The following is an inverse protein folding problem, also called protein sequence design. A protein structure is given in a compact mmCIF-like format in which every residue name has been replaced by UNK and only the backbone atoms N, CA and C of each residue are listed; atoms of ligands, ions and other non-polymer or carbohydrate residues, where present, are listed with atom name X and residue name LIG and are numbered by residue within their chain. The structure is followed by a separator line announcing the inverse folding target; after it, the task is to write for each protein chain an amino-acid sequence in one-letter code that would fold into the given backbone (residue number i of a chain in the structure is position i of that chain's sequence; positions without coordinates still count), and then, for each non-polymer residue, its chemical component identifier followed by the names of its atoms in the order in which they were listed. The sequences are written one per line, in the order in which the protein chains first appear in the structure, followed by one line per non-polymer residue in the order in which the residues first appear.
data_IF_489672327761
#
_entry.id   IF_489672327761
#
_cell.length_a   1.000
_cell.length_b   1.000
_cell.length_c   1.000
_cell.angle_alpha   90.00
_cell.angle_beta   90.00
_cell.angle_gamma   90.00
#
_symmetry.space_group_name_H-M   'P 1'
#
loop_
_entity.id
_entity.type
_entity.pdbx_description
1 polymer ?
#
# COMPACT_ATOMS: atom_id res chain seq x y z
N UNK A 1 19.11 -27.33 12.78
CA UNK A 1 18.08 -27.96 13.33
C UNK A 1 18.10 -27.64 14.82
N UNK A 2 18.29 -25.93 15.45
CA UNK A 2 18.52 -25.83 16.81
C UNK A 2 17.38 -24.25 16.97
N UNK A 3 16.83 -23.72 15.23
CA UNK A 3 16.44 -22.91 16.11
C UNK A 3 14.63 -23.25 16.26
N UNK A 4 14.32 -24.17 15.91
CA UNK A 4 13.33 -24.85 16.81
C UNK A 4 13.00 -24.62 18.33
N UNK A 5 13.61 -25.17 19.10
CA UNK A 5 14.20 -25.36 20.30
C UNK A 5 14.07 -24.11 21.19
N UNK A 6 13.80 -22.61 20.67
CA UNK A 6 13.46 -21.51 21.37
C UNK A 6 11.89 -20.68 20.57
N UNK A 7 11.23 -21.07 21.22
CA UNK A 7 9.67 -21.25 19.92
C UNK A 7 9.96 -19.18 19.79
N UNK A 8 8.60 -19.20 18.81
CA UNK A 8 8.90 -18.05 17.97
C UNK A 8 8.75 -16.31 18.88
N UNK A 9 9.70 -15.13 18.71
CA UNK A 9 10.02 -14.01 19.60
C UNK A 9 8.31 -13.71 19.59
N UNK A 10 8.28 -12.77 20.64
CA UNK A 10 7.32 -12.58 20.87
C UNK A 10 7.43 -10.74 20.31
N UNK A 11 6.46 -10.17 19.37
CA UNK A 11 6.34 -8.92 19.14
C UNK A 11 4.30 -8.35 19.68
N UNK A 12 4.33 -6.76 20.24
CA UNK A 12 2.75 -6.39 20.61
C UNK A 12 2.62 -5.78 19.26
N UNK A 13 1.19 -6.09 19.29
CA UNK A 13 0.68 -5.46 18.54
C UNK A 13 1.14 -3.91 18.30
N UNK A 14 1.30 -3.04 18.81
CA UNK A 14 1.84 -1.76 18.81
C UNK A 14 3.22 -1.71 18.34
N UNK A 15 3.82 -2.54 18.38
CA UNK A 15 5.22 -2.65 18.14
C UNK A 15 5.15 -2.83 16.57
N UNK A 16 4.48 -3.87 16.31
CA UNK A 16 3.80 -4.68 14.87
C UNK A 16 3.28 -2.99 14.17
N UNK A 17 2.60 -2.31 14.36
CA UNK A 17 1.94 -1.37 13.94
C UNK A 17 2.95 -0.05 13.76
N UNK A 18 3.87 0.25 14.54
CA UNK A 18 4.80 1.43 14.69
C UNK A 18 5.84 0.90 13.30
N UNK A 19 6.44 -0.77 13.29
CA UNK A 19 7.29 -1.33 12.40
C UNK A 19 6.58 -1.03 10.59
N UNK A 20 5.14 -1.35 11.27
CA UNK A 20 4.75 -1.47 9.36
C UNK A 20 4.40 0.44 9.09
N UNK A 21 4.41 1.23 10.04
CA UNK A 21 4.42 2.58 9.77
C UNK A 21 5.17 3.22 9.14
N UNK A 22 6.44 2.58 10.04
CA UNK A 22 7.99 3.32 9.58
C UNK A 22 7.91 3.01 8.68
N UNK A 23 7.83 1.88 7.90
CA UNK A 23 8.37 1.11 6.55
C UNK A 23 7.51 1.54 5.51
N UNK A 24 6.52 2.20 5.95
CA UNK A 24 5.74 2.91 4.96
C UNK A 24 6.23 4.54 4.55
N UNK A 25 6.57 4.98 5.53
CA UNK A 25 7.31 6.17 5.05
C UNK A 25 8.69 6.01 4.54
N UNK A 26 9.21 5.22 5.16
CA UNK A 26 10.67 4.44 4.43
C UNK A 26 10.26 4.18 2.69
N UNK A 27 9.78 3.15 2.85
CA UNK A 27 9.05 3.42 1.25
C UNK A 27 8.05 4.96 0.49
N UNK A 28 8.13 5.33 1.26
CA UNK A 28 7.64 7.35 0.55
C UNK A 28 8.87 7.62 0.13
N UNK A 29 10.04 7.52 0.81
CA UNK A 29 11.20 8.35 0.61
C UNK A 29 12.07 7.70 -0.27
N UNK A 30 11.59 5.98 -0.39
CA UNK A 30 13.03 5.29 -1.78
C UNK A 30 12.01 4.76 -2.56
N UNK A 31 10.72 4.78 -2.23
CA UNK A 31 10.31 3.72 -3.69
C UNK A 31 9.71 4.69 -4.39
N UNK A 32 8.56 5.76 -3.71
CA UNK A 32 7.51 6.76 -4.52
C UNK A 32 9.12 7.71 -5.73
N UNK A 33 10.14 8.03 -5.71
CA UNK A 33 10.69 8.15 -6.85
C UNK A 33 10.68 7.49 -7.78
N UNK A 34 11.35 6.14 -7.69
CA UNK A 34 11.32 4.64 -8.65
C UNK A 34 9.84 4.67 -9.40
N UNK A 35 8.75 4.96 -8.15
CA UNK A 35 7.49 4.98 -9.18
C UNK A 35 7.22 6.19 -10.34
N UNK A 36 7.59 6.87 -9.75
CA UNK A 36 7.89 8.43 -10.70
C UNK A 36 8.52 8.19 -11.93
N UNK A 37 9.55 8.17 -11.52
CA UNK A 37 10.88 7.81 -12.98
C UNK A 37 9.89 6.29 -13.70
N UNK A 38 9.18 5.27 -13.28
CA UNK A 38 8.96 4.44 -14.05
C UNK A 38 8.05 4.53 -14.46
N UNK A 39 6.73 5.87 -14.25
CA UNK A 39 5.82 6.07 -15.03
C UNK A 39 5.92 7.24 -16.14
N UNK A 40 7.26 8.38 -15.48
CA UNK A 40 7.57 8.86 -16.53
C UNK A 40 8.12 8.99 -17.89
N UNK A 41 8.59 7.59 -17.78
CA UNK A 41 10.02 7.13 -18.60
C UNK A 41 9.16 6.20 -19.40
N UNK A 42 7.96 5.45 -18.87
CA UNK A 42 7.15 4.75 -19.51
C UNK A 42 7.23 5.00 -21.21
N UNK A 43 7.15 3.93 -22.05
CA UNK A 43 7.20 4.60 -23.39
C UNK A 43 5.74 4.41 -24.05
N UNK A 44 5.24 3.81 -23.39
CA UNK A 44 3.22 3.64 -23.19
C UNK A 44 2.43 4.57 -23.49
N UNK A 45 3.24 5.76 -22.30
CA UNK A 45 2.26 6.63 -22.44
C UNK A 45 2.42 7.89 -23.98
N UNK A 46 1.39 8.16 -24.38
CA UNK A 46 1.48 9.23 -25.58
C UNK A 46 1.98 10.36 -24.88
N UNK A 47 1.87 11.24 -23.24
CA UNK A 47 2.58 12.05 -23.08
C UNK A 47 3.04 11.67 -21.62
N UNK A 48 4.43 12.00 -21.34
CA UNK A 48 4.65 12.09 -20.42
C UNK A 48 4.03 12.49 -19.43
N UNK A 49 3.68 11.91 -17.94
CA UNK A 49 2.89 11.97 -16.78
C UNK A 49 4.01 12.89 -15.70
N UNK A 50 2.82 14.06 -14.42
CA UNK A 50 3.31 14.62 -14.40
C UNK A 50 2.76 14.44 -12.85
N UNK A 51 3.75 14.83 -11.70
CA UNK A 51 3.57 14.65 -10.60
C UNK A 51 3.93 15.85 -9.75
N UNK A 52 3.48 16.52 -8.58
CA UNK A 52 3.29 17.62 -8.38
C UNK A 52 3.19 17.62 -6.73
N UNK A 53 3.38 18.66 -5.82
CA UNK A 53 3.28 18.47 -4.75
C UNK A 53 2.72 17.99 -3.83
N UNK A 54 2.47 17.24 -2.90
CA UNK A 54 1.71 16.02 -1.95
C UNK A 54 1.08 14.78 -2.90
N UNK A 55 1.77 14.74 -4.07
CA UNK A 55 1.63 13.46 -4.73
C UNK A 55 2.42 11.65 -3.63
N UNK A 56 3.53 12.44 -3.48
CA UNK A 56 4.39 11.70 -2.13
C UNK A 56 3.61 10.99 -1.13
N UNK A 57 2.69 12.08 -0.39
CA UNK A 57 1.86 11.82 0.46
C UNK A 57 0.56 10.91 0.25
N UNK A 58 -0.11 11.44 -0.81
CA UNK A 58 -0.98 10.41 -1.33
C UNK A 58 -0.55 9.06 -1.93
N UNK A 59 0.76 9.12 -2.27
CA UNK A 59 1.12 7.23 -2.40
C UNK A 59 1.46 6.95 -0.64
N UNK A 60 2.35 7.78 0.06
CA UNK A 60 2.04 6.98 1.51
C UNK A 60 0.81 6.62 2.03
N UNK A 61 -0.13 7.08 1.98
CA UNK A 61 -1.78 6.94 2.12
C UNK A 61 -2.26 5.60 1.25
N UNK A 62 -1.82 5.52 0.08
CA UNK A 62 -1.86 4.41 -0.69
C UNK A 62 -1.04 2.92 -0.20
N UNK A 63 -0.08 3.35 0.24
CA UNK A 63 1.13 2.18 1.18
C UNK A 63 0.15 1.48 1.93
N UNK A 64 0.22 2.53 2.91
CA UNK A 64 -0.57 2.42 4.26
C UNK A 64 -2.07 1.53 4.07
N UNK A 65 -3.01 2.43 3.58
CA UNK A 65 -4.51 1.73 3.26
C UNK A 65 -4.42 0.12 2.35
N UNK A 66 -3.39 0.05 1.23
CA UNK A 66 -2.99 -1.23 1.19
C UNK A 66 -2.72 -2.14 1.79
N UNK A 67 -1.79 -2.36 2.55
CA UNK A 67 -1.04 -3.21 3.62
C UNK A 67 -2.05 -3.51 5.27
N UNK A 68 -3.08 -2.40 5.40
CA UNK A 68 -3.99 -2.48 6.33
C UNK A 68 -5.13 -3.42 5.43
N UNK A 69 -5.34 -2.94 4.32
CA UNK A 69 -6.76 -3.91 3.87
C UNK A 69 -5.75 -5.44 3.53
N UNK A 70 -4.65 -5.80 3.61
CA UNK A 70 -4.44 -6.53 3.65
C UNK A 70 -4.09 -7.45 5.10
N UNK A 71 -3.84 -6.84 5.95
CA UNK A 71 -3.58 -7.54 7.27
C UNK A 71 -4.65 -8.31 7.75
N UNK A 72 -6.11 -8.16 7.55
CA UNK A 72 -7.03 -8.98 7.89
C UNK A 72 -6.73 -10.68 7.79
N UNK A 73 -6.18 -10.86 6.44
CA UNK A 73 -5.93 -12.01 5.70
C UNK A 73 -4.79 -12.99 7.12
N UNK A 74 -3.87 -12.18 7.34
CA UNK A 74 -2.84 -12.80 8.19
C UNK A 74 -3.07 -13.23 9.82
N UNK A 75 -4.10 -12.18 10.32
CA UNK A 75 -4.05 -11.93 11.32
C UNK A 75 -5.40 -12.55 12.53
N UNK A 76 -5.93 -13.12 13.18
CA UNK A 76 -6.94 -13.15 13.91
C UNK A 76 -8.12 -12.10 13.73
N UNK A 77 -9.08 -12.34 13.97
CA UNK A 77 -9.87 -11.36 14.31
C UNK A 77 -10.11 -10.98 15.54
N UNK A 78 -10.04 -9.67 15.76
CA UNK A 78 -9.85 -9.09 16.47
C UNK A 78 -8.54 -8.26 16.96
N UNK A 79 -7.38 -9.12 16.55
CA UNK A 79 -6.02 -9.10 17.14
C UNK A 79 -5.82 -7.65 15.62
N UNK A 80 -6.19 -8.30 14.03
CA UNK A 80 -6.42 -7.32 13.16
C UNK A 80 -7.24 -5.76 13.57
N UNK A 81 -7.90 -5.97 13.93
CA UNK A 81 -8.84 -4.43 14.27
C UNK A 81 -7.74 -3.82 14.91
N UNK A 82 -7.30 -4.37 16.42
CA UNK A 82 -6.76 -3.12 17.49
C UNK A 82 -5.17 -3.11 16.62
N UNK A 83 -4.71 -3.62 16.10
CA UNK A 83 -3.14 -3.65 14.86
C UNK A 83 -3.80 -2.17 14.03
N UNK A 84 -4.94 -2.57 13.08
CA UNK A 84 -5.08 -1.15 12.56
C UNK A 84 -5.37 0.03 12.99
N UNK A 85 -6.14 -0.11 14.25
CA UNK A 85 -6.29 1.44 15.15
C UNK A 85 -4.22 1.65 15.76
N UNK A 86 -3.89 0.63 16.21
CA UNK A 86 -2.50 1.45 16.45
C UNK A 86 -1.74 2.11 14.86
N UNK A 87 -1.71 1.33 14.16
CA UNK A 87 -0.90 1.61 12.62
C UNK A 87 -1.81 2.93 12.32
N UNK A 88 -2.95 3.23 12.62
CA UNK A 88 -3.50 4.90 11.95
C UNK A 88 -3.38 5.54 13.41
N UNK A 89 -3.30 5.25 14.20
CA UNK A 89 -2.68 6.14 15.54
C UNK A 89 -1.45 6.60 15.37
N UNK A 90 -0.51 5.72 14.85
CA UNK A 90 0.93 6.34 14.63
C UNK A 90 1.15 7.14 12.98
N UNK A 91 0.05 6.50 12.47
CA UNK A 91 0.63 7.17 11.48
C UNK A 91 0.10 8.59 11.31
N UNK A 92 -0.75 8.85 11.91
CA UNK A 92 -1.72 10.19 12.27
C UNK A 92 -0.65 10.80 13.17
N UNK A 93 -0.46 11.08 14.06
CA UNK A 93 0.41 11.29 14.98
C UNK A 93 1.81 12.01 14.36
N UNK A 94 2.47 10.64 13.15
CA UNK A 94 3.57 11.20 12.24
C UNK A 94 3.26 12.70 11.55
N UNK A 95 1.74 12.72 11.01
CA UNK A 95 1.58 13.54 10.05
C UNK A 95 0.77 14.62 10.34
N UNK A 96 0.73 14.87 11.93
CA UNK A 96 -0.27 15.65 12.70
C UNK A 96 -1.57 15.81 12.10
N UNK A 97 -2.02 14.76 11.93
CA UNK A 97 -3.61 13.98 11.62
C UNK A 97 -4.25 13.12 12.58
N UNK A 98 -5.41 13.63 12.94
CA UNK A 98 -6.19 13.48 13.92
C UNK A 98 -6.70 11.84 14.03
N UNK A 99 -6.43 10.96 14.83
CA UNK A 99 -6.70 9.63 14.23
C UNK A 99 -8.10 8.82 13.79
N UNK A 100 -8.93 10.05 14.10
CA UNK A 100 -11.00 9.47 13.41
C UNK A 100 -10.75 10.26 12.19
N UNK A 101 -9.94 11.77 11.65
CA UNK A 101 -10.07 11.68 10.55
C UNK A 101 -9.08 10.95 9.16
N UNK A 102 -8.06 10.26 9.53
CA UNK A 102 -6.84 9.32 9.23
C UNK A 102 -8.04 7.94 9.18
N UNK A 103 -8.81 7.52 9.95
CA UNK A 103 -9.34 6.15 10.04
C UNK A 103 -10.55 6.44 8.77
N UNK A 104 -11.13 7.75 8.72
CA UNK A 104 -12.13 7.69 7.49
C UNK A 104 -11.86 7.65 5.91
N UNK A 105 -10.50 8.72 6.13
CA UNK A 105 -9.70 8.53 4.80
C UNK A 105 -9.06 6.99 4.66
N UNK A 106 -8.67 6.46 5.41
CA UNK A 106 -7.83 5.00 5.26
C UNK A 106 -9.40 4.00 4.80
N UNK A 107 -10.61 4.01 5.50
CA UNK A 107 -11.30 3.21 5.51
C UNK A 107 -12.38 3.64 3.66
N UNK A 108 -12.36 5.02 3.54
CA UNK A 108 -12.96 5.69 1.89
C UNK A 108 -11.84 4.89 1.10
N UNK A 109 -10.75 4.90 1.50
CA UNK A 109 -9.24 4.29 0.18
C UNK A 109 -9.50 3.01 0.40
N UNK A 110 -9.63 2.18 1.14
CA UNK A 110 -9.54 0.58 1.16
C UNK A 110 -10.87 0.21 0.05
N UNK A 111 -12.08 0.92 0.47
CA UNK A 111 -13.49 0.94 -0.39
C UNK A 111 -13.30 1.35 -2.09
N UNK A 112 -12.53 2.04 -2.06
CA UNK A 112 -11.92 2.53 -3.21
C UNK A 112 -10.85 1.49 -4.01
N UNK A 113 -9.78 0.64 -3.44
CA UNK A 113 -9.18 0.23 -3.74
C UNK A 113 -9.95 -1.55 -4.47
N UNK A 114 -10.37 -1.90 -3.58
CA UNK A 114 -12.10 -2.98 -3.71
C UNK A 114 -12.63 -2.85 -4.59
N UNK A 115 -13.40 -1.77 -5.05
CA UNK A 115 -14.19 -1.38 -5.70
C UNK A 115 -13.33 -1.01 -7.27
N UNK A 116 -12.21 -0.73 -7.48
CA UNK A 116 -11.48 -0.96 -8.90
C UNK A 116 -10.73 -2.25 -8.85
N UNK A 117 -10.57 -2.95 -8.13
CA UNK A 117 -9.53 -3.84 -7.91
C UNK A 117 -10.55 -5.52 -8.57
N UNK A 118 -12.08 -5.17 -8.46
CA UNK A 118 -13.23 -6.27 -8.97
C UNK A 118 -12.54 -6.56 -10.16
N UNK A 119 -12.73 -7.84 -10.63
CA UNK A 119 -13.43 -8.73 -9.82
C UNK A 119 -11.81 -9.86 -9.15
N UNK A 120 -10.34 -8.92 -9.16
CA UNK A 120 -9.45 -9.20 -8.25
C UNK A 120 -9.45 -9.11 -7.10
N UNK A 121 -8.85 -10.21 -5.97
CA UNK A 121 -8.89 -9.62 -4.45
C UNK A 121 -7.26 -9.57 -4.37
N UNK A 122 -6.13 -9.63 -5.03
CA UNK A 122 -5.01 -9.02 -5.45
C UNK A 122 -4.42 -7.72 -4.72
N UNK A 123 -4.14 -7.51 -3.60
CA UNK A 123 -3.78 -5.99 -3.05
C UNK A 123 -2.89 -5.13 -3.37
N UNK A 124 -1.58 -5.87 -4.90
CA UNK A 124 -0.66 -5.66 -5.26
C UNK A 124 -1.21 -4.82 -6.50
N UNK A 125 -2.35 -5.63 -7.24
CA UNK A 125 -3.28 -4.95 -8.03
C UNK A 125 -4.49 -4.03 -7.77
N UNK A 126 -4.71 -3.74 -7.01
CA UNK A 126 -5.24 -3.05 -6.05
C UNK A 126 -4.76 -1.37 -5.63
N UNK A 127 -3.42 -1.54 -4.91
CA UNK A 127 -2.65 -0.94 -5.07
C UNK A 127 -2.66 0.27 -6.40
N UNK A 128 -2.04 -0.96 -7.20
CA UNK A 128 -1.53 -0.08 -8.84
C UNK A 128 -2.54 0.14 -9.45
N UNK A 129 -3.88 -0.11 -9.24
CA UNK A 129 -4.73 0.28 -10.21
C UNK A 129 -5.07 1.46 -9.23
N UNK A 130 -5.53 1.54 -7.76
CA UNK A 130 -5.52 2.49 -7.03
C UNK A 130 -4.91 4.17 -7.40
N UNK A 131 -3.42 3.98 -7.68
CA UNK A 131 -1.97 4.83 -8.23
C UNK A 131 -3.32 5.23 -9.91
N UNK A 132 -2.84 4.53 -10.96
CA UNK A 132 -3.48 4.42 -11.92
C UNK A 132 -4.62 5.80 -11.77
N UNK A 133 -6.01 5.35 -10.90
CA UNK A 133 -6.66 6.35 -10.72
C UNK A 133 -6.81 7.82 -10.54
N UNK A 134 -6.15 7.95 -9.22
CA UNK A 134 -5.37 8.98 -7.79
C UNK A 134 -4.91 9.76 -9.10
N UNK A 135 -3.99 9.45 -9.47
CA UNK A 135 -2.84 9.98 -10.36
C UNK A 135 -3.65 10.28 -11.91
N UNK A 136 -4.23 9.79 -12.22
CA UNK A 136 -5.36 9.83 -13.33
C UNK A 136 -4.57 9.84 -14.37
N UNK A 137 -3.53 8.25 -14.27
CA UNK A 137 -2.57 8.29 -15.67
C UNK A 137 -3.75 7.66 -16.47
N UNK A 138 -4.87 7.52 -17.03
CA UNK A 138 -5.38 6.99 -18.08
C UNK A 138 -5.21 8.36 -19.43
N UNK A 139 -5.35 9.77 -18.74
CA UNK A 139 -5.43 10.84 -19.58
C UNK A 139 -3.47 10.74 -20.22
N UNK A 140 -2.72 9.86 -19.70
CA UNK A 140 -1.96 10.22 -20.83
C UNK A 140 -1.29 8.63 -21.59
N UNK A 141 -2.21 7.85 -21.45
CA UNK A 141 -2.82 7.05 -22.69
C UNK A 141 -3.06 7.13 -24.06
N UNK A 142 -2.73 6.48 -24.87
CA UNK A 142 -3.38 6.21 -26.41
C UNK A 142 -5.19 6.02 -26.14
N UNK A 143 -5.70 6.76 -27.04
CA UNK A 143 -7.06 6.36 -27.35
C UNK A 143 -7.94 5.25 -26.69
N UNK A 144 -7.24 3.87 -26.85
CA UNK A 144 -7.93 2.46 -26.61
C UNK A 144 -8.14 2.78 -24.89
N UNK A 145 -7.10 2.45 -24.77
CA UNK A 145 -7.09 2.49 -23.01
C UNK A 145 -7.45 3.60 -22.48
N UNK A 146 -7.37 4.71 -22.75
CA UNK A 146 -8.38 5.57 -22.20
C UNK A 146 -9.51 5.66 -22.27
N UNK A 147 -10.29 5.47 -23.39
CA UNK A 147 -11.50 5.46 -23.68
C UNK A 147 -12.18 4.48 -22.76
N UNK A 148 -11.68 3.22 -22.02
CA UNK A 148 -12.24 2.31 -21.41
C UNK A 148 -11.34 2.76 -20.17
N UNK A 149 -11.08 3.64 -19.90
CA UNK A 149 -10.34 3.68 -18.18
C UNK A 149 -9.63 2.42 -17.67
N UNK A 150 -8.84 2.16 -18.80
CA UNK A 150 -8.34 0.50 -18.56
C UNK A 150 -6.62 0.88 -18.54
N UNK A 151 -5.95 0.60 -17.72
CA UNK A 151 -4.26 0.70 -17.54
C UNK A 151 -4.24 -0.14 -18.82
N UNK A 152 -2.64 0.35 -19.65
CA UNK A 152 -2.27 -0.40 -20.29
C UNK A 152 -1.60 -1.41 -19.65
N UNK A 153 -1.14 -2.65 -20.06
CA UNK A 153 -1.12 -4.13 -19.42
C UNK A 153 0.33 -3.48 -18.89
N UNK A 154 0.85 -3.31 -19.85
CA UNK A 154 2.66 -3.74 -19.69
C UNK A 154 2.67 -2.58 -18.36
N UNK A 155 2.32 -1.50 -18.67
CA UNK A 155 2.26 0.08 -18.02
C UNK A 155 1.98 -0.55 -16.44
N UNK A 156 0.85 -1.48 -15.93
CA UNK A 156 0.23 -1.98 -14.99
C UNK A 156 1.24 -2.96 -14.55
N UNK A 157 2.00 -4.01 -15.18
CA UNK A 157 2.96 -4.67 -14.84
C UNK A 157 3.71 -4.58 -14.50
N UNK A 158 4.50 -3.63 -14.65
CA UNK A 158 5.71 -2.95 -14.41
C UNK A 158 5.52 -2.07 -12.83
N UNK A 159 4.49 -1.21 -12.91
CA UNK A 159 3.60 -0.60 -11.08
C UNK A 159 3.30 -2.03 -10.31
N UNK A 160 2.59 -2.90 -10.80
CA UNK A 160 2.27 -4.18 -10.00
C UNK A 160 3.83 -4.78 -9.38
N UNK A 161 4.74 -4.72 -9.95
CA UNK A 161 5.90 -5.46 -9.47
C UNK A 161 6.82 -4.08 -8.58
N UNK A 162 6.62 -2.95 -8.69
CA UNK A 162 6.93 -1.70 -7.93
C UNK A 162 6.37 -2.38 -6.47
N UNK A 163 4.83 -2.22 -6.64
CA UNK A 163 4.03 -2.31 -5.47
C UNK A 163 4.04 -3.45 -4.81
N UNK A 164 4.82 -4.26 -5.14
CA UNK A 164 5.03 -6.01 -4.76
C UNK A 164 5.67 -5.60 -3.47
N UNK A 165 7.22 -5.12 -3.79
CA UNK A 165 7.84 -4.53 -2.87
C UNK A 165 7.45 -3.49 -1.55
N UNK A 166 6.43 -2.63 -1.92
CA UNK A 166 5.27 -1.92 -0.57
C UNK A 166 4.64 -2.54 0.24
N UNK A 167 4.28 -4.36 -0.32
CA UNK A 167 3.11 -4.98 0.63
C UNK A 167 4.09 -5.68 1.37
N UNK A 168 3.65 -5.50 2.81
CA UNK A 168 4.18 -6.29 4.05
C UNK A 168 4.46 -7.93 3.62
N UNK A 169 5.73 -8.20 4.04
CA UNK A 169 5.44 -9.61 4.11
C UNK A 169 5.14 -10.34 5.40
N UNK A 170 4.24 -9.96 5.37
CA UNK A 170 3.44 -10.89 6.19
C UNK A 170 3.96 -12.37 6.87
N UNK A 171 4.20 -13.06 6.01
CA UNK A 171 4.75 -14.54 5.81
C UNK A 171 6.30 -14.50 6.77
N UNK A 172 7.01 -13.89 6.44
CA UNK A 172 8.69 -13.58 6.88
C UNK A 172 8.26 -12.91 8.62
N UNK A 173 7.55 -12.57 8.96
CA UNK A 173 7.01 -11.76 10.00
C UNK A 173 6.52 -13.08 10.81
N UNK A 174 5.29 -13.47 10.18
CA UNK A 174 4.41 -14.18 11.10
C UNK A 174 5.81 -15.83 11.57
N UNK A 175 6.51 -16.13 10.52
CA UNK A 175 7.82 -17.45 10.80
C UNK A 175 8.09 -16.84 12.13
N UNK A 176 9.13 -15.90 12.25
CA UNK A 176 10.15 -14.91 12.90
C UNK A 176 9.37 -14.68 14.27
N UNK A 177 8.15 -14.48 14.30
CA UNK A 177 7.33 -13.47 15.98
C UNK A 177 6.09 -14.31 15.55
N UNK A 178 5.88 -13.87 17.17
CA UNK A 178 4.45 -15.17 17.61
C UNK A 178 4.09 -13.11 17.77
N UNK A 179 2.72 -12.44 17.35
CA UNK A 179 1.56 -11.46 18.03
C UNK A 179 1.36 -11.54 18.71
N UNK A 180 1.93 -10.82 19.97
CA UNK A 180 0.27 -10.57 21.29
C UNK A 180 0.11 -9.30 21.16
N UNK A 181 -1.11 -9.64 22.13
CA UNK A 181 -1.06 -8.13 22.89
C UNK A 181 -0.50 -7.22 23.14
#
# INVERSE_FOLDING_TARGET
MISTLFGRKRITEEKLANAVVGRVFDLTENAYPLVVEELQDAPEFTVRPVFGPGDDELFALIILAGNLLDAPKHMPAGQDRRFVAHAISKYGAAMDIPASELETEVIALERFMERVNHPSKNTVYAMSKTIFHKYDLFRFQDTYFRSMKAPNPIVLSRLNKLMAFCLWDWSEVLDGWKVTQ
#
